data_IF_961297051444
#
_entry.id   IF_961297051444
#
_cell.length_a   1.000
_cell.length_b   1.000
_cell.length_c   1.000
_cell.angle_alpha   90.00
_cell.angle_beta   90.00
_cell.angle_gamma   90.00
#
_symmetry.space_group_name_H-M   'P 1'
#
loop_
_entity.id
_entity.type
_entity.pdbx_description
1 polymer ?
#
# COMPACT_ATOMS: atom_id res chain seq x y z
N UNK A 1 -5.57 -46.96 -24.13
CA UNK A 1 -4.64 -45.67 -24.73
C UNK A 1 -5.51 -44.35 -24.39
N UNK A 2 -5.39 -43.49 -23.48
CA UNK A 2 -5.97 -43.05 -23.19
C UNK A 2 -5.41 -41.96 -22.63
N UNK A 3 -6.00 -40.28 -23.65
CA UNK A 3 -4.81 -39.20 -23.77
C UNK A 3 -4.92 -38.56 -22.61
N UNK A 4 -3.81 -37.96 -22.28
CA UNK A 4 -3.31 -37.27 -20.75
C UNK A 4 -3.99 -35.66 -21.19
N UNK A 5 -5.27 -35.39 -19.90
CA UNK A 5 -5.02 -34.19 -20.20
C UNK A 5 -3.96 -33.02 -19.41
N UNK A 6 -3.95 -32.24 -20.68
CA UNK A 6 -3.01 -30.98 -20.19
C UNK A 6 -3.84 -30.07 -19.24
N UNK A 7 -2.80 -30.26 -18.02
CA UNK A 7 -3.43 -29.56 -16.84
C UNK A 7 -3.10 -28.12 -17.19
N UNK A 8 -4.21 -27.21 -17.52
CA UNK A 8 -3.97 -25.90 -17.30
C UNK A 8 -3.39 -25.07 -15.99
N UNK A 9 -2.29 -24.24 -16.18
CA UNK A 9 -1.59 -23.85 -15.00
C UNK A 9 -2.27 -22.13 -14.69
N UNK A 10 -2.93 -22.45 -13.46
CA UNK A 10 -3.92 -21.31 -13.40
C UNK A 10 -3.05 -19.94 -12.92
N UNK A 11 -3.12 -19.13 -13.53
CA UNK A 11 -2.12 -17.73 -13.36
C UNK A 11 -2.86 -17.33 -12.15
N UNK A 12 -2.30 -17.52 -10.85
CA UNK A 12 -2.66 -16.52 -9.57
C UNK A 12 -1.77 -15.56 -10.04
N UNK A 13 -2.07 -14.59 -9.75
CA UNK A 13 -1.79 -13.41 -9.47
C UNK A 13 -0.50 -13.06 -8.14
N UNK A 14 0.82 -13.29 -8.26
CA UNK A 14 1.70 -13.37 -7.69
C UNK A 14 1.66 -11.85 -7.02
N UNK A 15 0.74 -11.65 -5.94
CA UNK A 15 0.75 -10.48 -4.77
C UNK A 15 2.25 -10.84 -4.69
N UNK A 16 3.22 -9.40 -5.34
CA UNK A 16 4.27 -9.18 -4.52
C UNK A 16 4.21 -7.90 -3.81
N UNK A 17 3.85 -8.43 -2.42
CA UNK A 17 4.09 -7.46 -1.70
C UNK A 17 5.39 -6.41 -1.33
N UNK A 18 6.14 -5.64 -2.41
CA UNK A 18 7.13 -4.61 -1.95
C UNK A 18 7.03 -3.86 -0.77
N UNK A 19 7.22 -4.68 0.55
CA UNK A 19 6.92 -3.71 1.66
C UNK A 19 8.56 -3.72 1.76
N UNK A 20 9.04 -2.40 0.76
CA UNK A 20 10.15 -1.61 1.17
C UNK A 20 10.01 -0.82 2.31
N UNK A 21 10.13 -0.67 3.85
CA UNK A 21 10.28 -0.22 4.98
C UNK A 21 11.52 0.05 5.32
N UNK A 22 11.50 0.99 5.18
CA UNK A 22 13.88 1.63 5.07
C UNK A 22 13.38 2.57 6.79
N UNK A 23 12.74 2.16 7.71
CA UNK A 23 13.14 2.52 9.28
C UNK A 23 12.68 1.22 10.26
N UNK A 24 13.32 0.00 10.27
CA UNK A 24 14.12 -0.57 11.52
C UNK A 24 15.50 -0.52 12.12
N UNK A 25 16.61 -0.06 11.96
CA UNK A 25 17.95 -0.61 12.40
C UNK A 25 18.24 0.15 13.38
N UNK A 26 18.37 -0.28 14.72
CA UNK A 26 19.24 0.42 15.80
C UNK A 26 17.63 0.28 16.95
N UNK A 27 17.41 -0.40 17.69
CA UNK A 27 18.48 -0.20 19.10
C UNK A 27 17.81 -1.82 20.27
N UNK A 28 18.93 -2.02 20.98
CA UNK A 28 18.47 -3.53 21.39
C UNK A 28 19.15 -2.79 22.99
N UNK A 29 18.27 -3.53 23.98
CA UNK A 29 18.71 -3.73 25.40
C UNK A 29 18.52 -2.37 26.47
N UNK A 30 17.88 -2.91 27.36
CA UNK A 30 17.24 -2.30 28.89
C UNK A 30 16.72 -2.60 29.31
N UNK A 31 16.85 -3.65 30.54
CA UNK A 31 15.89 -4.56 31.31
C UNK A 31 15.32 -3.36 32.71
N UNK A 32 14.41 -4.32 33.11
CA UNK A 32 14.24 -3.68 34.26
C UNK A 32 13.70 -2.83 35.28
N UNK A 33 12.63 -2.39 36.23
CA UNK A 33 11.76 -3.14 36.85
C UNK A 33 10.40 -2.43 37.35
N UNK A 34 9.50 -3.23 37.46
CA UNK A 34 7.85 -2.69 38.42
C UNK A 34 8.33 -1.70 39.01
N UNK A 35 7.09 -0.88 38.93
CA UNK A 35 7.23 0.21 40.24
C UNK A 35 4.99 0.11 40.29
N UNK A 36 4.52 -0.62 40.93
CA UNK A 36 3.61 -0.41 41.66
C UNK A 36 3.17 0.52 42.32
N UNK A 37 1.87 1.76 42.11
CA UNK A 37 1.73 2.20 43.19
C UNK A 37 0.39 1.96 43.45
N UNK A 38 0.43 1.67 44.86
CA UNK A 38 -0.94 1.54 46.10
C UNK A 38 -2.37 2.42 45.35
N UNK A 39 -3.27 1.75 45.19
CA UNK A 39 -4.74 2.84 45.33
C UNK A 39 -5.27 2.62 46.60
N UNK A 40 -4.71 4.21 47.13
CA UNK A 40 -5.64 4.59 48.57
C UNK A 40 -6.97 5.41 48.19
N UNK A 41 -8.22 4.62 48.14
CA UNK A 41 -9.72 5.05 48.35
C UNK A 41 -9.74 5.84 49.17
N UNK A 42 -10.33 7.41 48.63
CA UNK A 42 -10.73 8.43 49.57
C UNK A 42 -11.90 8.93 48.60
N UNK A 43 -12.69 8.70 49.19
CA UNK A 43 -14.68 8.96 48.49
C UNK A 43 -14.38 10.48 49.31
N UNK A 44 -14.46 11.80 48.64
CA UNK A 44 -15.52 13.45 48.81
C UNK A 44 -15.86 13.32 47.68
N UNK A 45 -17.61 13.76 48.32
CA UNK A 45 -18.59 14.67 47.66
C UNK A 45 -18.34 15.88 47.40
N UNK A 46 -17.84 17.13 46.48
CA UNK A 46 -18.41 18.24 46.20
C UNK A 46 -18.60 18.85 44.75
N UNK A 47 -20.08 19.15 45.09
CA UNK A 47 -20.56 20.27 44.36
C UNK A 47 -20.11 20.61 42.88
N UNK A 48 -21.03 20.63 41.68
CA UNK A 48 -20.85 20.72 40.47
C UNK A 48 -20.81 22.38 40.58
N UNK A 49 -19.09 22.95 40.40
CA UNK A 49 -19.41 24.31 40.01
C UNK A 49 -18.47 23.44 38.44
N UNK A 50 -19.08 24.13 37.40
CA UNK A 50 -18.58 23.84 35.86
C UNK A 50 -17.29 24.63 35.84
N UNK A 51 -16.17 24.07 36.04
CA UNK A 51 -14.93 24.31 35.43
C UNK A 51 -14.66 25.17 34.02
N UNK A 52 -14.41 26.01 33.86
CA UNK A 52 -13.50 26.44 32.50
C UNK A 52 -12.78 25.20 31.87
N UNK A 53 -13.07 24.91 30.63
CA UNK A 53 -12.13 23.29 29.97
C UNK A 53 -10.69 24.13 30.38
N UNK A 54 -10.31 22.68 31.04
CA UNK A 54 -8.82 22.52 31.59
C UNK A 54 -8.00 23.21 30.28
N UNK A 55 -7.52 24.00 30.60
CA UNK A 55 -6.36 24.53 30.00
C UNK A 55 -5.50 23.44 29.86
N UNK A 56 -5.65 22.59 28.89
CA UNK A 56 -4.46 21.60 28.28
C UNK A 56 -2.88 22.41 28.78
N UNK A 57 -1.97 21.97 29.85
CA UNK A 57 -0.82 22.46 30.22
C UNK A 57 -0.05 22.35 28.72
N UNK A 58 1.28 23.17 28.33
CA UNK A 58 1.29 23.33 27.21
C UNK A 58 2.20 22.21 26.67
N UNK A 59 2.51 21.54 27.87
CA UNK A 59 3.08 19.72 27.12
C UNK A 59 2.34 18.78 26.39
N UNK A 60 1.01 18.70 27.28
CA UNK A 60 0.21 17.87 26.81
C UNK A 60 -0.32 18.23 25.62
N UNK A 61 -0.51 19.58 25.26
CA UNK A 61 -0.81 20.46 24.07
C UNK A 61 0.45 19.57 22.44
N UNK A 62 1.39 19.81 22.61
CA UNK A 62 2.53 19.29 22.13
C UNK A 62 2.47 17.47 21.89
N UNK A 63 1.87 16.86 23.03
CA UNK A 63 1.87 15.53 22.58
C UNK A 63 0.72 15.24 21.70
N UNK A 64 -0.50 15.60 21.82
CA UNK A 64 -1.75 15.60 21.03
C UNK A 64 -1.43 16.04 19.66
N UNK A 65 -0.34 17.10 19.19
CA UNK A 65 -0.52 17.77 17.91
C UNK A 65 0.65 16.05 17.38
N UNK A 66 1.35 15.65 18.17
CA UNK A 66 2.49 14.78 17.69
C UNK A 66 1.78 13.67 17.31
N UNK A 67 1.00 12.92 17.66
CA UNK A 67 -0.08 11.75 17.75
C UNK A 67 -1.12 12.34 16.46
N UNK A 68 -1.81 13.85 16.53
CA UNK A 68 -2.66 14.16 15.10
C UNK A 68 -1.64 14.06 14.01
N UNK A 69 -0.62 14.48 14.11
CA UNK A 69 0.58 14.65 12.92
C UNK A 69 1.21 13.05 12.23
N UNK A 70 1.44 12.42 13.07
CA UNK A 70 1.72 10.82 12.84
C UNK A 70 0.80 10.31 12.40
N UNK A 71 -0.85 10.29 12.66
CA UNK A 71 -2.20 9.73 11.97
C UNK A 71 -1.92 10.01 10.72
N UNK A 72 -2.44 11.29 10.51
CA UNK A 72 -1.88 12.20 9.21
C UNK A 72 -1.27 11.42 8.17
N UNK A 73 -0.04 11.07 8.51
CA UNK A 73 1.27 11.09 7.98
C UNK A 73 1.16 9.38 7.42
N UNK A 74 0.53 8.79 8.13
CA UNK A 74 -0.05 7.39 8.25
C UNK A 74 -1.25 6.90 6.92
N UNK A 75 -1.52 7.94 7.36
CA UNK A 75 -2.64 7.88 6.18
C UNK A 75 -2.43 8.34 4.83
N UNK A 76 -1.67 9.42 4.48
CA UNK A 76 -0.98 9.59 3.08
C UNK A 76 0.26 8.78 2.88
N UNK A 77 0.75 7.72 3.59
CA UNK A 77 1.86 6.49 3.32
C UNK A 77 0.18 5.70 2.57
N UNK A 78 -0.59 5.39 3.37
CA UNK A 78 -1.38 4.47 3.07
C UNK A 78 -2.28 4.85 1.63
N UNK A 79 -2.69 5.98 1.41
CA UNK A 79 -2.88 6.59 0.23
C UNK A 79 -2.17 6.59 -0.83
N UNK A 80 -0.66 6.47 -0.74
CA UNK A 80 -0.10 6.78 -1.56
C UNK A 80 0.44 5.31 -1.86
N UNK A 81 0.96 4.49 -1.05
CA UNK A 81 0.87 2.98 -1.30
C UNK A 81 -0.38 2.28 -2.13
N UNK A 82 -1.46 3.29 -1.65
CA UNK A 82 -2.37 2.48 -2.82
C UNK A 82 -2.58 3.08 -4.33
N UNK A 83 -2.13 4.03 -4.70
CA UNK A 83 -2.05 4.76 -5.55
C UNK A 83 -0.77 4.32 -6.38
N UNK A 84 0.09 3.83 -5.86
CA UNK A 84 1.36 3.46 -6.26
C UNK A 84 1.07 1.96 -7.46
N UNK A 85 0.31 1.48 -5.52
CA UNK A 85 -0.14 -0.25 -6.32
C UNK A 85 -1.25 -0.21 -7.67
N UNK A 86 -1.79 1.00 -7.68
CA UNK A 86 -2.72 1.27 -8.74
C UNK A 86 -1.81 1.52 -10.48
N UNK A 87 -0.84 2.07 -10.05
CA UNK A 87 0.33 2.78 -11.33
C UNK A 87 1.46 1.05 -11.36
N UNK A 88 1.35 0.71 -10.56
CA UNK A 88 2.12 -0.59 -10.59
C UNK A 88 1.26 -1.95 -11.33
N UNK A 89 0.10 -1.82 -11.75
CA UNK A 89 -0.37 -2.79 -12.19
C UNK A 89 -1.57 -2.20 -13.37
N UNK A 90 -1.32 -1.29 -13.83
CA UNK A 90 -1.82 -0.12 -15.09
C UNK A 90 -0.61 -0.84 -16.53
N UNK A 91 -1.05 -0.92 -17.39
CA UNK A 91 -0.77 -1.22 -18.46
C UNK A 91 0.08 0.36 -19.39
N UNK A 92 0.80 0.05 -20.35
CA UNK A 92 1.40 1.66 -20.67
C UNK A 92 0.46 2.37 -21.10
N UNK A 93 -0.51 1.74 -21.92
CA UNK A 93 -1.50 2.65 -22.29
C UNK A 93 -1.99 4.20 -21.84
N UNK A 94 -2.59 2.92 -20.52
CA UNK A 94 -3.24 3.79 -19.34
C UNK A 94 -2.40 4.52 -18.87
N UNK A 95 -1.54 4.69 -18.29
CA UNK A 95 -0.60 5.43 -18.10
C UNK A 95 -0.27 6.58 -18.42
N UNK A 96 -0.18 6.60 -20.04
CA UNK A 96 -0.02 7.59 -20.96
C UNK A 96 -1.03 8.17 -21.49
N UNK A 97 -2.14 7.64 -21.50
CA UNK A 97 -3.53 8.55 -21.25
C UNK A 97 -4.03 8.87 -20.11
N UNK A 98 -3.12 8.67 -19.20
CA UNK A 98 -3.48 9.21 -17.58
C UNK A 98 -2.64 10.39 -17.95
N UNK A 99 -1.59 10.61 -18.11
CA UNK A 99 -0.31 11.44 -17.70
C UNK A 99 -0.57 12.77 -19.21
N UNK A 100 -1.48 12.19 -20.53
CA UNK A 100 -1.59 13.28 -21.52
C UNK A 100 -2.84 14.56 -20.79
N UNK A 101 -3.36 13.86 -19.68
CA UNK A 101 -4.34 15.21 -19.02
C UNK A 101 -3.72 16.07 -18.71
N UNK A 102 -2.59 16.24 -18.23
CA UNK A 102 -2.00 17.35 -17.33
C UNK A 102 -0.72 17.90 -18.52
N UNK A 103 -0.90 17.65 -19.72
CA UNK A 103 -0.11 18.30 -20.90
C UNK A 103 -0.27 19.76 -20.85
N UNK A 104 0.44 20.68 -20.95
CA UNK A 104 1.81 20.69 -20.36
C UNK A 104 2.66 20.64 -19.35
N UNK A 105 2.94 19.18 -19.11
CA UNK A 105 3.52 18.91 -18.38
C UNK A 105 5.16 19.74 -17.33
N UNK A 106 4.49 19.87 -16.20
CA UNK A 106 5.90 20.90 -15.67
C UNK A 106 7.23 20.65 -16.19
N UNK A 107 8.38 20.83 -16.21
CA UNK A 107 9.73 20.40 -16.41
C UNK A 107 9.96 19.33 -15.18
N UNK A 108 10.66 18.14 -15.87
CA UNK A 108 10.91 17.06 -15.50
C UNK A 108 12.37 16.33 -15.32
N UNK A 109 12.89 16.59 -13.90
CA UNK A 109 14.11 16.30 -14.13
C UNK A 109 14.19 14.40 -13.20
N UNK A 110 14.93 13.49 -14.13
CA UNK A 110 15.17 12.40 -13.77
C UNK A 110 16.30 12.48 -12.44
N UNK A 111 16.00 11.78 -11.41
CA UNK A 111 16.58 11.71 -10.37
C UNK A 111 17.06 10.18 -10.37
N UNK A 112 16.93 9.62 -10.87
CA UNK A 112 17.20 7.96 -11.32
C UNK A 112 16.76 7.64 -13.01
N UNK A 113 17.08 7.59 -13.71
CA UNK A 113 16.57 7.10 -15.11
C UNK A 113 16.02 5.57 -14.82
N UNK A 114 15.27 5.57 -15.62
CA UNK A 114 14.25 4.11 -16.07
C UNK A 114 15.40 3.22 -15.81
N UNK A 115 15.51 2.47 -14.75
CA UNK A 115 16.41 1.48 -15.10
C UNK A 115 15.87 -0.19 -14.78
N UNK A 116 16.37 -0.91 -15.59
CA UNK A 116 15.69 -2.62 -15.33
C UNK A 116 16.87 -3.10 -14.69
N UNK A 117 16.14 -4.00 -13.52
CA UNK A 117 17.13 -4.76 -12.47
C UNK A 117 16.39 -6.14 -12.26
N UNK A 118 16.80 -6.52 -11.01
CA UNK A 118 16.70 -7.98 -10.79
C UNK A 118 16.32 -7.64 -9.17
N UNK A 119 14.83 -8.09 -8.66
CA UNK A 119 14.27 -8.36 -7.27
C UNK A 119 14.40 -9.83 -6.73
N UNK A 120 15.28 -9.99 -5.48
CA UNK A 120 14.91 -11.64 -4.86
C UNK A 120 13.67 -11.45 -4.67
N UNK A 121 12.53 -12.72 -5.01
CA UNK A 121 11.57 -12.79 -4.79
C UNK A 121 11.47 -13.75 -3.72
N UNK A 122 10.85 -13.47 -2.12
CA UNK A 122 10.71 -15.00 -1.18
C UNK A 122 9.51 -15.06 -0.95
N UNK A 123 9.45 -16.54 -0.83
CA UNK A 123 8.44 -17.22 -0.45
C UNK A 123 8.35 -17.61 0.89
N UNK A 124 7.42 -18.33 1.88
CA UNK A 124 7.48 -18.65 3.10
C UNK A 124 6.98 -19.75 2.97
N UNK A 125 7.52 -20.68 3.67
CA UNK A 125 7.53 -22.34 3.91
C UNK A 125 5.96 -22.75 4.46
N UNK A 126 4.90 -23.72 3.67
CA UNK A 126 3.74 -23.46 4.07
C UNK A 126 3.05 -22.39 4.39
N UNK A 127 3.36 -21.69 3.51
CA UNK A 127 2.43 -20.23 3.56
C UNK A 127 2.87 -18.99 4.56
N UNK A 128 3.13 -19.43 5.85
CA UNK A 128 3.09 -18.36 7.03
C UNK A 128 4.75 -18.92 7.93
N UNK A 129 5.61 -19.71 7.48
CA UNK A 129 6.65 -20.27 8.05
C UNK A 129 8.09 -19.50 7.81
N UNK A 130 9.17 -19.91 7.80
CA UNK A 130 10.29 -19.03 7.72
C UNK A 130 10.23 -18.81 6.35
N UNK A 131 11.24 -18.00 5.99
CA UNK A 131 11.47 -17.03 4.64
C UNK A 131 12.29 -17.62 3.70
N UNK A 132 12.33 -17.95 2.85
CA UNK A 132 13.50 -18.73 1.72
C UNK A 132 13.07 -17.99 0.56
N UNK A 133 14.51 -17.30 -0.31
CA UNK A 133 14.82 -17.53 -1.44
C UNK A 133 14.22 -17.81 -3.22
N UNK A 134 12.99 -17.80 -3.20
CA UNK A 134 12.02 -18.18 -4.42
C UNK A 134 12.86 -18.05 -5.67
N UNK A 135 13.51 -17.62 -5.95
CA UNK A 135 14.16 -16.90 -7.15
C UNK A 135 14.10 -15.21 -7.61
N UNK A 136 14.46 -14.75 -8.59
CA UNK A 136 14.63 -13.55 -8.83
C UNK A 136 13.51 -13.27 -10.20
N UNK A 137 12.71 -12.00 -9.85
CA UNK A 137 12.34 -11.19 -11.08
C UNK A 137 12.92 -9.90 -11.30
N UNK A 138 12.31 -10.06 -12.78
CA UNK A 138 13.13 -8.47 -13.17
C UNK A 138 12.40 -7.35 -12.71
N UNK A 139 12.67 -6.27 -12.50
CA UNK A 139 12.01 -5.18 -11.88
C UNK A 139 12.35 -3.92 -12.76
N UNK A 140 11.41 -2.93 -12.66
CA UNK A 140 11.83 -1.54 -13.71
C UNK A 140 11.65 -0.55 -12.81
N UNK A 141 12.64 0.51 -12.30
CA UNK A 141 12.75 1.29 -11.33
C UNK A 141 12.80 2.86 -11.91
N UNK A 142 12.42 3.47 -11.57
CA UNK A 142 12.55 5.35 -11.70
C UNK A 142 12.26 6.29 -10.54
N UNK A 143 13.00 7.30 -10.74
CA UNK A 143 12.76 8.45 -9.87
C UNK A 143 12.68 9.78 -10.35
N UNK A 144 11.46 10.62 -10.30
CA UNK A 144 11.85 11.79 -10.96
C UNK A 144 11.45 13.06 -9.49
N UNK A 145 12.12 14.58 -10.17
CA UNK A 145 11.29 15.32 -9.99
C UNK A 145 10.76 16.36 -10.78
N UNK A 146 9.54 16.97 -10.56
CA UNK A 146 8.76 17.84 -11.43
C UNK A 146 9.13 19.75 -10.48
N UNK A 147 9.04 20.10 -11.35
CA UNK A 147 9.04 21.70 -11.07
C UNK A 147 7.74 21.56 -9.66
N UNK A 148 8.24 22.51 -8.10
CA UNK A 148 7.52 22.33 -7.40
C UNK A 148 8.05 21.40 -6.44
N UNK A 149 8.99 20.92 -7.23
CA UNK A 149 9.43 19.67 -5.45
C UNK A 149 9.43 18.76 -5.41
N UNK A 150 8.00 17.78 -5.70
CA UNK A 150 7.50 16.63 -5.65
C UNK A 150 8.33 15.76 -6.16
N UNK A 151 8.26 14.76 -5.76
CA UNK A 151 9.66 13.55 -5.93
C UNK A 151 8.62 12.23 -6.11
N UNK A 152 8.52 11.96 -7.17
CA UNK A 152 8.15 10.38 -8.20
C UNK A 152 8.63 9.27 -7.62
N UNK A 153 8.59 8.28 -7.67
CA UNK A 153 9.00 7.04 -7.67
C UNK A 153 8.50 6.00 -8.38
N UNK A 154 9.34 4.73 -9.23
CA UNK A 154 8.16 3.94 -9.35
C UNK A 154 8.95 2.55 -9.05
N UNK A 155 8.39 1.36 -9.12
CA UNK A 155 9.11 -0.24 -8.61
C UNK A 155 7.87 -0.84 -9.33
N UNK A 156 8.34 -1.49 -10.90
CA UNK A 156 7.35 -1.96 -11.64
C UNK A 156 8.04 -3.49 -12.09
N UNK A 157 7.33 -4.57 -11.88
CA UNK A 157 7.55 -5.92 -12.67
C UNK A 157 7.56 -6.01 -14.07
N UNK A 158 8.78 -6.65 -14.13
CA UNK A 158 8.65 -6.65 -15.71
C UNK A 158 10.05 -5.61 -16.57
N UNK A 159 10.24 -5.01 -17.64
CA UNK A 159 11.33 -4.67 -18.49
C UNK A 159 10.64 -3.40 -18.94
N UNK A 160 9.95 -1.96 -18.97
CA UNK A 160 9.40 -1.45 -19.15
C UNK A 160 9.73 0.59 -18.64
N UNK A 161 10.53 0.48 -19.18
CA UNK A 161 11.39 2.13 -18.68
C UNK A 161 10.63 2.98 -18.78
N UNK A 162 10.05 3.08 -19.86
CA UNK A 162 8.68 4.17 -20.56
C UNK A 162 7.64 4.25 -19.71
N UNK A 163 6.97 3.05 -19.26
CA UNK A 163 5.98 2.48 -18.35
C UNK A 163 6.32 2.94 -16.44
N UNK A 164 7.71 2.47 -16.43
CA UNK A 164 7.85 2.70 -15.27
C UNK A 164 8.33 4.62 -14.97
N UNK A 165 9.13 5.12 -15.76
CA UNK A 165 9.04 6.11 -15.74
C UNK A 165 7.70 7.45 -15.68
N UNK A 166 6.74 7.07 -16.59
CA UNK A 166 5.00 7.83 -16.72
C UNK A 166 4.79 7.06 -15.23
N UNK A 167 4.89 6.32 -15.09
CA UNK A 167 4.54 6.00 -13.14
C UNK A 167 4.98 7.21 -12.09
N UNK A 168 6.12 7.16 -12.47
CA UNK A 168 7.23 8.32 -11.35
C UNK A 168 6.41 9.46 -11.15
N UNK A 169 6.00 9.89 -12.75
CA UNK A 169 5.86 10.81 -13.32
C UNK A 169 4.33 11.21 -12.04
N UNK A 170 3.43 10.48 -12.22
CA UNK A 170 2.10 10.49 -12.23
C UNK A 170 2.00 10.19 -10.30
N UNK A 171 3.22 9.84 -9.88
CA UNK A 171 3.43 9.40 -8.13
C UNK A 171 4.08 10.69 -7.75
N UNK A 172 4.89 11.46 -8.53
CA UNK A 172 4.73 12.80 -7.88
C UNK A 172 4.10 14.07 -8.22
N UNK A 173 2.92 13.99 -9.62
CA UNK A 173 1.98 14.79 -9.66
C UNK A 173 0.68 14.88 -8.50
N UNK A 174 0.74 13.18 -8.04
CA UNK A 174 -0.22 12.99 -6.73
C UNK A 174 0.13 13.31 -5.70
N UNK A 175 1.55 13.74 -5.54
CA UNK A 175 1.98 14.17 -4.40
C UNK A 175 1.68 15.94 -3.93
N UNK A 176 1.37 16.40 -5.11
CA UNK A 176 0.51 18.04 -4.95
C UNK A 176 -0.68 17.84 -4.87
N UNK A 177 -0.99 18.44 -3.31
CA UNK A 177 -2.51 18.56 -3.59
C UNK A 177 -3.30 19.41 -3.79
N UNK A 178 -2.72 20.27 -5.20
CA UNK A 178 -3.46 20.60 -5.83
C UNK A 178 -4.10 19.64 -7.05
N UNK A 179 -3.00 18.60 -7.49
CA UNK A 179 -3.51 17.86 -8.48
C UNK A 179 -3.77 16.73 -8.13
N UNK A 180 -3.72 15.93 -6.73
CA UNK A 180 -4.36 14.94 -6.04
C UNK A 180 -5.33 14.01 -6.88
N UNK A 181 -6.40 14.89 -6.80
CA UNK A 181 -8.06 14.66 -7.36
C UNK A 181 -7.89 14.58 -8.71
N UNK A 182 -7.22 15.16 -9.50
CA UNK A 182 -7.11 15.59 -10.66
C UNK A 182 -6.63 14.25 -11.40
N UNK A 183 -5.07 13.68 -10.39
CA UNK A 183 -4.61 12.10 -10.84
C UNK A 183 -5.49 11.03 -10.54
N UNK A 184 -6.13 11.18 -9.31
CA UNK A 184 -7.05 9.86 -8.89
C UNK A 184 -8.52 9.54 -9.86
N UNK A 185 -8.44 10.83 -10.50
CA UNK A 185 -9.95 10.88 -11.58
C UNK A 185 -9.23 10.38 -12.79
N UNK A 186 -7.78 10.63 -13.25
CA UNK A 186 -7.63 10.21 -14.23
C UNK A 186 -6.93 8.77 -13.98
N UNK A 187 -6.54 7.91 -12.99
CA UNK A 187 -6.47 6.53 -12.53
C UNK A 187 -7.57 5.90 -12.01
N UNK A 188 -9.06 6.51 -12.20
CA UNK A 188 -10.52 6.22 -12.25
C UNK A 188 -10.68 5.26 -13.40
N UNK A 189 -10.55 4.95 -14.34
CA UNK A 189 -10.81 3.23 -15.70
C UNK A 189 -9.58 2.18 -15.39
N UNK A 190 -8.14 2.73 -14.75
CA UNK A 190 -7.46 1.37 -14.24
C UNK A 190 -7.91 0.67 -13.16
N UNK A 191 -8.31 2.12 -11.84
CA UNK A 191 -9.30 0.78 -11.20
C UNK A 191 -10.37 -0.09 -11.42
N UNK A 192 -11.27 1.05 -12.03
CA UNK A 192 -12.71 -0.10 -12.58
C UNK A 192 -12.28 -1.10 -13.40
N UNK A 193 -11.08 -1.16 -14.60
CA UNK A 193 -11.12 -2.41 -14.99
C UNK A 193 -10.14 -3.45 -13.76
N UNK A 194 -9.20 -2.89 -13.13
CA UNK A 194 -8.77 -3.92 -11.66
C UNK A 194 -9.78 -4.81 -10.97
N UNK A 195 -10.75 -3.51 -10.54
CA UNK A 195 -11.91 -4.24 -9.82
C UNK A 195 -12.88 -5.18 -10.45
N UNK A 196 -13.03 -4.84 -11.69
CA UNK A 196 -13.34 -5.81 -12.68
C UNK A 196 -13.07 -7.28 -12.84
N UNK A 197 -11.71 -7.53 -12.99
CA UNK A 197 -10.70 -8.44 -13.48
C UNK A 197 -10.47 -9.36 -12.14
N UNK A 198 -10.51 -8.74 -10.49
CA UNK A 198 -10.75 -9.09 -9.32
C UNK A 198 -11.78 -9.75 -9.10
N UNK A 199 -13.15 -9.04 -9.68
CA UNK A 199 -14.90 -9.99 -9.15
C UNK A 199 -14.90 -10.72 -10.18
N UNK A 200 -13.86 -11.26 -10.99
CA UNK A 200 -14.19 -12.38 -12.73
C UNK A 200 -13.18 -13.40 -11.92
N UNK A 201 -12.29 -13.36 -11.18
CA UNK A 201 -11.53 -14.36 -10.69
C UNK A 201 -11.86 -14.54 -9.30
N UNK A 202 -12.71 -13.98 -8.24
CA UNK A 202 -13.29 -14.58 -7.55
C UNK A 202 -14.49 -15.42 -7.99
N UNK A 203 -15.24 -14.67 -8.75
CA UNK A 203 -16.03 -15.76 -9.21
C UNK A 203 -15.61 -16.79 -10.30
N UNK A 204 -14.44 -16.65 -10.91
CA UNK A 204 -14.40 -17.98 -11.73
C UNK A 204 -13.73 -19.31 -10.36
N UNK A 205 -13.19 -18.83 -9.03
CA UNK A 205 -12.54 -19.13 -7.68
C UNK A 205 -14.00 -20.07 -7.02
N UNK A 206 -14.57 -19.17 -7.18
CA UNK A 206 -16.29 -19.84 -6.36
C UNK A 206 -16.94 -20.96 -7.25
N UNK A 207 -16.78 -20.76 -8.27
CA UNK A 207 -17.63 -21.40 -9.30
C UNK A 207 -16.91 -23.00 -8.99
N UNK A 208 -15.18 -23.18 -9.31
CA UNK A 208 -14.63 -23.97 -8.53
C UNK A 208 -14.33 -24.76 -6.72
N UNK A 209 -15.73 -24.12 -6.25
CA UNK A 209 -15.49 -24.39 -4.68
C UNK A 209 -16.16 -25.67 -4.43
N UNK A 210 -15.44 -26.63 -3.75
CA UNK A 210 -15.77 -28.00 -3.07
C UNK A 210 -16.77 -27.20 -2.04
N UNK A 211 -18.01 -27.92 -1.72
CA UNK A 211 -18.70 -27.49 -0.69
C UNK A 211 -19.12 -29.06 -0.36
N UNK A 212 -18.71 -29.26 0.75
CA UNK A 212 -18.82 -30.49 1.96
C UNK A 212 -19.85 -30.82 2.83
N UNK A 213 -20.59 -30.13 2.62
CA UNK A 213 -21.80 -29.86 3.65
C UNK A 213 -23.01 -29.56 2.58
N UNK A 214 -24.12 -30.21 2.19
CA UNK A 214 -25.60 -30.14 2.11
C UNK A 214 -26.21 -29.90 3.24
N UNK A 215 -27.08 -29.51 3.10
CA UNK A 215 -28.23 -29.41 4.37
C UNK A 215 -29.20 -30.90 4.22
N UNK A 216 -29.26 -31.78 5.59
CA UNK A 216 -30.13 -32.72 5.49
C UNK A 216 -31.46 -32.71 5.52
N UNK A 217 -32.26 -32.43 5.13
CA UNK A 217 -33.59 -31.77 6.45
C UNK A 217 -33.67 -33.21 6.84
N UNK A 218 -34.09 -33.30 8.29
CA UNK A 218 -34.16 -35.00 8.87
C UNK A 218 -35.84 -34.68 8.47
N UNK A 219 -36.23 -35.81 8.71
CA UNK A 219 -37.56 -36.15 8.78
C UNK A 219 -38.13 -37.34 9.51
N UNK A 220 -39.33 -37.19 11.13
CA UNK A 220 -39.28 -38.12 12.05
C UNK A 220 -40.56 -39.06 11.27
#
# INVERSE_FOLDING_TARGET
MAPLRFFRRSRLPICIDFYTNPVQMLRRDGHTPDARPEIRNTRRLAAETRAPAPQLRPADRRRGQSFEEATMAAEDTTQRQAIMGTLARATAQELSAAVERFKPLPPIHDLRPAEVGLAMVRGRIGGDGDAFNAGEATVTRAAVRIEGGATGVSYLLGRAPDRARTAAILDALWQDNALRIAVEEALGPVRARLAAEATDAREKTEATKVNFFTMVRGED
#
